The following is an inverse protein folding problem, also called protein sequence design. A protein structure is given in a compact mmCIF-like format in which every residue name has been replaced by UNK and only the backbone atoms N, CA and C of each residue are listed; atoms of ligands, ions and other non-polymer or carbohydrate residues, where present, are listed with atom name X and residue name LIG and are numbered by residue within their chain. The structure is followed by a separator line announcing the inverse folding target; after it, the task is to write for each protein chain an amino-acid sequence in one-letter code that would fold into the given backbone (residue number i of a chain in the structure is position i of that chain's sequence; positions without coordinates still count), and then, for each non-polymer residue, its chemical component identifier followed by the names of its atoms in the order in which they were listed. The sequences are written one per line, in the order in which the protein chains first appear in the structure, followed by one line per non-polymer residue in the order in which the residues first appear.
data_IF_536000849329
#
_entry.id   IF_536000849329
#
_cell.length_a   1.000
_cell.length_b   1.000
_cell.length_c   1.000
_cell.angle_alpha   90.00
_cell.angle_beta   90.00
_cell.angle_gamma   90.00
#
_symmetry.space_group_name_H-M   'P 1'
#
loop_
_entity.id
_entity.type
_entity.pdbx_description
1 polymer ?
#
# COMPACT_ATOMS: atom_id res chain seq x y z
N UNK A 1 -17.77 22.63 3.07
CA UNK A 1 -17.27 21.66 4.43
C UNK A 1 -16.56 22.06 5.22
N UNK A 2 -16.75 22.09 6.36
CA UNK A 2 -15.72 21.81 7.60
C UNK A 2 -14.15 20.33 7.36
N UNK A 3 -13.45 20.29 7.14
CA UNK A 3 -12.51 19.09 7.04
C UNK A 3 -11.93 19.00 7.84
N UNK A 4 -12.68 18.45 9.06
CA UNK A 4 -12.64 18.35 10.64
C UNK A 4 -12.66 16.85 11.21
N UNK A 5 -12.97 15.76 10.42
CA UNK A 5 -13.32 14.78 10.71
C UNK A 5 -13.00 13.49 10.00
N UNK A 6 -11.56 13.34 9.21
CA UNK A 6 -10.78 12.86 9.00
C UNK A 6 -10.44 11.41 9.57
N UNK A 7 -11.61 10.12 9.33
CA UNK A 7 -11.13 9.21 10.20
C UNK A 7 -9.68 8.51 10.46
N UNK A 8 -8.67 8.72 9.79
CA UNK A 8 -7.37 8.04 9.35
C UNK A 8 -6.62 9.25 9.02
N UNK A 9 -6.42 10.24 10.19
CA UNK A 9 -5.31 11.16 10.18
C UNK A 9 -4.32 10.52 10.74
N UNK A 10 -4.38 9.32 11.51
CA UNK A 10 -3.06 8.43 11.54
C UNK A 10 -3.14 7.50 11.19
N UNK A 11 -1.93 6.75 11.10
CA UNK A 11 -1.21 5.54 10.81
C UNK A 11 -2.35 4.74 11.53
N UNK A 12 -2.95 3.45 10.78
CA UNK A 12 -3.74 2.58 11.44
C UNK A 12 -3.46 1.23 10.65
N UNK A 13 -3.37 0.02 12.00
CA UNK A 13 -2.92 -1.28 11.61
C UNK A 13 -4.25 -2.02 11.38
N UNK A 14 -3.89 -3.01 10.04
CA UNK A 14 -4.97 -3.56 9.69
C UNK A 14 -3.84 -5.10 9.71
N UNK A 15 -3.63 -5.63 10.42
CA UNK A 15 -2.61 -7.26 10.07
C UNK A 15 -1.42 -6.91 10.03
N UNK A 16 -1.03 -7.34 8.35
CA UNK A 16 0.32 -7.30 7.84
C UNK A 16 0.36 -5.54 7.32
N UNK A 17 -0.89 -4.53 7.36
CA UNK A 17 -1.21 -3.39 6.88
C UNK A 17 -0.40 -2.59 7.36
N UNK A 18 -0.51 -1.30 7.21
CA UNK A 18 -0.75 -0.42 8.29
C UNK A 18 -1.29 0.98 6.80
N UNK A 19 -2.23 1.71 7.19
CA UNK A 19 -2.73 2.71 6.20
C UNK A 19 -3.14 3.97 6.82
N UNK A 20 -3.01 5.00 5.71
CA UNK A 20 -3.11 6.45 6.32
C UNK A 20 -4.05 6.61 5.05
N UNK A 21 -4.99 7.50 5.35
CA UNK A 21 -5.68 8.11 4.45
C UNK A 21 -5.50 9.78 4.11
N UNK A 22 -5.40 9.55 3.05
CA UNK A 22 -4.43 10.59 2.26
C UNK A 22 -5.45 11.66 1.04
N UNK A 23 -5.11 13.09 1.30
CA UNK A 23 -5.81 13.73 -0.26
C UNK A 23 -5.22 13.25 -1.75
N UNK A 24 -5.45 13.34 -2.69
CA UNK A 24 -4.89 13.71 -4.24
C UNK A 24 -3.91 14.87 -4.01
N UNK A 25 -4.37 16.10 -3.27
CA UNK A 25 -3.34 16.93 -3.16
C UNK A 25 -2.09 16.71 -2.59
N UNK A 26 -1.75 15.36 -1.95
CA UNK A 26 -0.64 15.11 -1.34
C UNK A 26 0.17 13.97 -2.19
N UNK A 27 -0.30 13.99 -3.54
CA UNK A 27 0.21 13.24 -4.32
C UNK A 27 1.59 14.59 -5.31
N UNK A 28 2.15 14.09 -5.78
CA UNK A 28 2.99 15.07 -7.12
C UNK A 28 2.11 14.88 -7.80
N UNK A 29 1.95 16.09 -8.34
CA UNK A 29 0.96 16.37 -9.97
C UNK A 29 1.11 15.10 -10.78
N UNK A 30 2.31 14.88 -10.74
CA UNK A 30 2.57 13.70 -12.58
C UNK A 30 1.63 12.29 -11.95
N UNK A 31 1.96 11.91 -10.78
CA UNK A 31 0.99 11.16 -10.34
C UNK A 31 -0.37 10.89 -10.05
N UNK A 32 -0.50 12.09 -9.67
CA UNK A 32 -1.81 12.32 -9.47
C UNK A 32 -3.01 12.66 -10.89
N UNK A 33 -2.19 13.04 -11.95
CA UNK A 33 -2.83 13.10 -12.99
C UNK A 33 -2.60 11.58 -13.85
N UNK A 34 -1.82 10.85 -13.78
CA UNK A 34 -1.70 9.45 -14.42
C UNK A 34 -2.82 8.42 -13.64
N UNK A 35 -3.00 8.86 -12.47
CA UNK A 35 -4.28 8.36 -11.65
C UNK A 35 -5.49 8.74 -11.83
N UNK A 36 -5.10 9.66 -12.38
CA UNK A 36 -7.17 10.33 -12.57
C UNK A 36 -7.31 10.76 -11.09
N UNK A 37 -6.70 11.12 -10.41
CA UNK A 37 -7.29 12.11 -8.84
C UNK A 37 -6.89 13.19 -8.57
N UNK A 38 -8.16 14.27 -8.45
CA UNK A 38 -8.44 15.35 -8.17
C UNK A 38 -7.54 15.55 -6.34
N UNK A 39 -7.48 16.94 -6.20
CA UNK A 39 -6.92 17.39 -5.24
C UNK A 39 -7.96 16.96 -3.97
N UNK A 40 -9.29 17.23 -4.10
CA UNK A 40 -9.93 16.66 -2.97
C UNK A 40 -10.26 15.07 -3.21
N UNK A 41 -9.95 14.47 -3.81
CA UNK A 41 -10.03 12.90 -3.63
C UNK A 41 -9.08 12.37 -3.04
N UNK A 42 -9.86 10.97 -2.12
CA UNK A 42 -9.30 10.53 -0.79
C UNK A 42 -8.70 9.38 -1.83
N UNK A 43 -6.81 8.79 -1.35
CA UNK A 43 -6.80 7.65 -1.28
C UNK A 43 -5.76 7.11 -0.29
N UNK A 44 -5.65 5.85 -0.21
CA UNK A 44 -4.85 4.80 1.32
C UNK A 44 -3.78 4.77 0.63
N UNK A 45 -3.05 5.48 1.32
CA UNK A 45 -1.13 5.18 1.16
C UNK A 45 -1.06 3.94 2.29
N UNK A 46 -0.74 2.61 1.80
CA UNK A 46 -0.60 1.60 2.23
C UNK A 46 0.77 1.33 2.56
N UNK A 47 1.35 0.92 3.58
CA UNK A 47 2.69 0.57 4.60
C UNK A 47 2.19 -1.04 4.69
N UNK A 48 3.92 -1.19 5.02
CA UNK A 48 4.07 -3.02 5.50
C UNK A 48 5.24 -2.40 6.50
N UNK A 49 5.18 -2.25 7.95
CA UNK A 49 6.09 -1.51 8.41
C UNK A 49 6.77 -3.05 8.82
N UNK A 50 6.16 -3.73 9.48
CA UNK A 50 6.55 -5.13 9.89
C UNK A 50 6.77 -6.04 8.94
N UNK A 51 8.39 -7.07 8.88
CA UNK A 51 8.29 -8.23 8.01
C UNK A 51 7.29 -9.29 8.68
N UNK A 52 6.73 -9.86 7.91
CA UNK A 52 5.70 -11.18 7.97
C UNK A 52 6.69 -12.04 7.55
N UNK A 53 6.67 -12.77 8.96
CA UNK A 53 7.59 -14.14 9.13
C UNK A 53 7.10 -15.48 9.10
N UNK A 54 7.39 -16.65 8.67
CA UNK A 54 6.29 -17.57 8.18
C UNK A 54 6.94 -18.57 6.63
N UNK A 55 6.39 -19.73 6.88
CA UNK A 55 6.06 -20.11 5.32
C UNK A 55 5.85 -19.10 4.12
N UNK A 56 5.60 -19.28 2.76
CA UNK A 56 5.16 -18.40 1.93
C UNK A 56 3.76 -18.40 1.91
N UNK A 57 2.85 -19.39 2.39
CA UNK A 57 1.32 -19.60 2.62
C UNK A 57 1.17 -18.76 3.67
N UNK A 58 1.83 -19.10 4.33
CA UNK A 58 0.98 -18.23 6.05
C UNK A 58 1.40 -16.48 6.04
N UNK A 59 3.18 -15.86 5.49
CA UNK A 59 3.03 -14.96 4.89
C UNK A 59 1.92 -14.24 3.99
N UNK A 60 1.47 -14.78 2.51
CA UNK A 60 0.21 -14.54 2.14
C UNK A 60 -1.05 -14.43 2.95
N UNK A 61 -1.24 -15.11 3.61
CA UNK A 61 -2.52 -15.97 4.54
C UNK A 61 -2.58 -14.28 5.52
N UNK A 62 -1.75 -13.54 6.19
CA UNK A 62 -1.35 -12.81 6.93
C UNK A 62 -1.86 -11.42 6.00
N UNK A 63 -1.84 -11.25 4.91
CA UNK A 63 -1.80 -9.86 4.30
C UNK A 63 -3.12 -10.23 3.55
N UNK A 64 -3.52 -11.89 2.86
CA UNK A 64 -4.86 -11.54 2.43
C UNK A 64 -6.18 -11.21 4.14
N UNK A 65 -5.88 -11.24 5.14
CA UNK A 65 -6.64 -11.31 6.22
C UNK A 65 -6.52 -9.65 6.39
N UNK A 66 -5.19 -9.70 6.43
CA UNK A 66 -5.08 -7.80 6.63
C UNK A 66 -5.83 -7.45 5.31
N UNK A 67 -6.03 -7.40 4.29
CA UNK A 67 -7.17 -7.32 3.38
C UNK A 67 -8.23 -6.90 4.06
N UNK A 68 -8.76 -8.50 4.21
CA UNK A 68 -10.36 -8.38 4.49
C UNK A 68 -10.76 -7.36 5.48
N UNK A 69 -9.97 -7.58 7.00
CA UNK A 69 -9.73 -6.21 7.89
C UNK A 69 -9.94 -4.95 7.39
N UNK A 70 -8.96 -4.40 6.41
CA UNK A 70 -8.89 -3.10 6.07
C UNK A 70 -10.41 -2.82 5.13
N UNK A 71 -10.99 -3.94 4.45
CA UNK A 71 -12.25 -3.59 3.48
C UNK A 71 -13.15 -3.40 4.94
N UNK A 72 -13.45 -4.56 5.77
CA UNK A 72 -14.20 -4.35 6.64
C UNK A 72 -14.10 -2.82 7.42
N UNK A 73 -13.22 -2.60 8.22
CA UNK A 73 -12.89 -1.06 8.30
C UNK A 73 -13.87 -0.23 7.36
N UNK A 74 -13.52 -0.51 6.58
CA UNK A 74 -13.32 0.84 5.23
C UNK A 74 -15.73 0.76 5.11
N UNK A 75 -16.02 -0.35 5.20
CA UNK A 75 -17.26 -0.19 4.75
C UNK A 75 -17.74 -0.16 6.17
N UNK A 76 -17.38 0.03 7.74
CA UNK A 76 -18.15 0.48 8.79
C UNK A 76 -17.86 1.70 9.29
N UNK A 77 -17.06 2.24 8.60
CA UNK A 77 -16.57 4.06 8.78
C UNK A 77 -17.34 4.55 7.46
N UNK A 78 -17.95 3.64 6.47
CA UNK A 78 -18.65 4.31 5.27
C UNK A 78 -17.79 4.91 4.35
N UNK A 79 -16.20 4.31 4.04
CA UNK A 79 -15.22 5.07 3.60
C UNK A 79 -14.99 4.77 1.96
N UNK A 80 -15.00 5.69 0.86
CA UNK A 80 -14.76 5.22 -0.15
C UNK A 80 -13.57 5.56 -1.33
N UNK A 81 -12.40 5.32 -0.72
CA UNK A 81 -11.51 6.57 -1.02
C UNK A 81 -11.72 5.45 -2.58
N UNK A 82 -10.90 6.27 -3.59
CA UNK A 82 -10.63 6.00 -4.92
C UNK A 82 -9.32 4.94 -5.52
N UNK A 83 -8.72 4.99 -4.37
CA UNK A 83 -7.66 3.52 -4.68
C UNK A 83 -6.67 3.48 -3.38
N UNK A 84 -5.73 2.49 -3.32
CA UNK A 84 -4.94 1.67 -2.86
C UNK A 84 -3.81 2.57 -3.65
N UNK A 85 -2.74 2.81 -2.69
CA UNK A 85 -1.55 3.36 -2.94
C UNK A 85 -0.36 2.48 -2.27
N UNK A 86 0.92 1.92 -2.36
CA UNK A 86 1.79 1.63 -1.77
C UNK A 86 2.85 1.70 -3.05
N UNK A 87 4.16 2.16 -1.70
CA UNK A 87 5.79 2.24 -2.69
C UNK A 87 6.60 1.30 -2.07
N UNK A 88 7.19 0.34 -2.81
CA UNK A 88 7.73 -0.62 -1.83
C UNK A 88 9.00 -0.83 -3.06
N UNK A 89 9.87 -2.26 -3.00
CA UNK A 89 11.00 -2.61 -3.71
C UNK A 89 10.39 -3.52 -4.47
N UNK A 90 10.80 -4.04 -5.71
CA UNK A 90 10.59 -4.99 -6.34
C UNK A 90 10.24 -6.51 -5.53
N UNK A 91 10.78 -7.16 -4.91
CA UNK A 91 10.86 -8.46 -4.23
C UNK A 91 9.95 -8.40 -3.77
N UNK A 92 8.92 -7.67 -3.25
CA UNK A 92 7.85 -7.14 -2.45
C UNK A 92 6.43 -6.63 -3.22
N UNK A 93 6.74 -5.99 -4.50
CA UNK A 93 6.05 -5.70 -5.36
C UNK A 93 5.66 -6.72 -6.08
N UNK A 94 6.41 -7.91 -7.07
CA UNK A 94 5.86 -8.88 -7.62
C UNK A 94 5.06 -9.51 -6.72
N UNK A 95 5.34 -10.76 -5.79
CA UNK A 95 4.23 -11.17 -4.97
C UNK A 95 3.00 -10.37 -4.83
N UNK A 96 2.88 -8.86 -4.82
CA UNK A 96 1.69 -7.98 -4.36
C UNK A 96 0.66 -8.03 -5.83
N UNK A 97 1.57 -8.15 -6.86
CA UNK A 97 1.13 -8.12 -8.05
C UNK A 97 0.27 -9.41 -8.67
N UNK A 98 1.12 -10.32 -8.20
CA UNK A 98 0.58 -11.98 -8.69
C UNK A 98 -0.47 -12.23 -7.85
N UNK A 99 -0.52 -12.22 -6.21
CA UNK A 99 -1.22 -12.67 -5.02
C UNK A 99 -2.21 -11.57 -4.48
N UNK A 100 -1.91 -9.98 -4.80
CA UNK A 100 -2.91 -9.45 -4.21
C UNK A 100 -3.56 -8.42 -5.15
N UNK A 101 -3.04 -9.08 -6.46
CA UNK A 101 -4.21 -7.69 -7.39
C UNK A 101 -3.93 -6.10 -6.99
N UNK A 102 -2.60 -6.03 -6.89
CA UNK A 102 -2.33 -4.53 -7.39
C UNK A 102 -1.63 -4.92 -8.85
N UNK A 103 -1.81 -3.20 -9.38
CA UNK A 103 -1.05 -2.99 -10.84
C UNK A 103 0.37 -2.37 -9.86
N UNK A 104 1.63 -2.73 -11.15
CA UNK A 104 2.86 -2.43 -10.57
C UNK A 104 3.08 -1.88 -11.53
N UNK A 105 4.04 -0.71 -11.10
CA UNK A 105 5.17 -0.07 -11.93
C UNK A 105 6.58 0.12 -11.07
N UNK A 106 7.58 -0.46 -12.15
CA UNK A 106 8.50 -0.87 -11.58
C UNK A 106 9.84 0.34 -11.99
N UNK A 107 10.65 0.95 -11.41
CA UNK A 107 11.06 1.77 -11.72
C UNK A 107 11.14 2.72 -11.47
N UNK A 108 10.44 3.52 -10.63
CA UNK A 108 10.17 4.59 -10.51
C UNK A 108 12.06 5.13 -9.62
N UNK A 109 11.85 6.51 -10.30
CA UNK A 109 13.08 7.33 -9.24
C UNK A 109 12.66 7.69 -7.77
N UNK A 110 13.77 7.75 -7.26
CA UNK A 110 13.60 7.51 -5.94
C UNK A 110 13.32 8.96 -5.36
N UNK A 111 13.54 10.38 -6.59
CA UNK A 111 13.00 11.09 -6.13
C UNK A 111 11.83 11.57 -6.66
N UNK A 112 10.98 10.69 -7.18
CA UNK A 112 9.05 10.83 -7.31
C UNK A 112 8.67 10.23 -6.13
N UNK A 113 9.29 9.58 -4.44
CA UNK A 113 8.63 9.43 -3.66
C UNK A 113 9.70 10.51 -2.67
N UNK A 114 8.76 10.76 -1.67
CA UNK A 114 9.53 11.59 -0.50
C UNK A 114 10.54 11.15 0.45
N UNK A 115 11.22 11.77 0.75
CA UNK A 115 12.24 10.85 1.36
C UNK A 115 12.10 10.44 2.34
N UNK A 116 11.27 10.62 3.49
CA UNK A 116 10.27 9.40 4.47
C UNK A 116 9.95 8.44 4.31
N UNK A 117 9.32 8.37 3.04
CA UNK A 117 8.98 6.98 2.32
C UNK A 117 10.33 5.73 1.84
N UNK A 118 10.54 6.92 0.93
CA UNK A 118 12.53 6.32 0.86
C UNK A 118 13.13 5.31 2.04
N UNK A 119 13.14 6.17 2.75
CA UNK A 119 14.05 6.03 4.40
C UNK A 119 12.81 4.96 5.00
N UNK A 120 11.69 4.64 5.03
CA UNK A 120 10.56 3.33 5.15
C UNK A 120 11.44 2.67 4.85
N UNK A 121 11.37 2.17 3.46
CA UNK A 121 11.27 1.30 2.17
C UNK A 121 12.82 0.72 2.77
N UNK A 122 13.79 1.38 3.05
CA UNK A 122 15.06 0.98 3.15
C UNK A 122 15.15 0.40 4.45
N UNK A 123 14.20 0.54 5.50
CA UNK A 123 14.32 0.54 7.26
C UNK A 123 13.45 -0.90 6.79
N UNK A 124 12.53 -1.02 6.25
CA UNK A 124 11.59 -2.42 5.91
C UNK A 124 12.90 -3.28 5.32
N UNK A 125 13.60 -2.95 4.21
CA UNK A 125 14.61 -3.90 3.33
C UNK A 125 15.30 -4.38 4.01
N UNK A 126 16.46 -3.57 5.28
CA UNK A 126 17.57 -4.09 5.87
C UNK A 126 17.17 -5.37 6.69
N UNK A 127 15.61 -5.45 7.02
CA UNK A 127 15.13 -6.37 8.24
C UNK A 127 14.85 -7.82 7.49
N UNK A 128 15.35 -7.66 6.25
CA UNK A 128 15.08 -9.15 5.03
C UNK A 128 16.24 -9.95 5.16
N UNK A 129 15.94 -11.45 4.79
CA UNK A 129 17.09 -11.69 4.41
C UNK A 129 18.37 -11.36 3.17
N UNK A 130 17.42 -11.00 2.39
CA UNK A 130 18.54 -10.18 0.98
C UNK A 130 19.40 -9.51 1.56
N UNK A 131 18.90 -8.07 2.55
CA UNK A 131 19.64 -7.24 3.20
C UNK A 131 20.89 -8.16 3.69
N UNK A 132 20.69 -9.24 4.56
CA UNK A 132 21.40 -9.92 5.45
C UNK A 132 22.41 -10.81 4.62
N UNK A 133 22.33 -10.69 3.20
CA UNK A 133 23.26 -11.74 2.37
C UNK A 133 24.23 -10.32 1.39
N UNK A 134 23.89 -9.10 1.72
CA UNK A 134 24.51 -8.02 0.67
C UNK A 134 23.64 -7.69 -0.25
N UNK A 135 22.61 -8.40 -0.61
CA UNK A 135 22.11 -8.20 -1.97
C UNK A 135 21.49 -6.89 -2.22
N UNK A 136 21.54 -6.57 -3.16
CA UNK A 136 21.04 -4.96 -3.58
C UNK A 136 19.15 -4.88 -3.41
N UNK A 137 18.57 -3.76 -2.89
CA UNK A 137 17.29 -3.89 -2.80
C UNK A 137 16.65 -4.49 -4.12
N UNK A 138 16.67 -3.56 -4.97
CA UNK A 138 16.69 -3.31 -6.31
C UNK A 138 15.58 -1.97 -6.61
N UNK A 139 15.28 -1.77 -7.60
CA UNK A 139 14.56 -0.41 -7.93
C UNK A 139 13.11 -0.52 -6.68
N UNK A 140 12.49 0.83 -6.70
CA UNK A 140 10.99 1.20 -6.11
C UNK A 140 10.16 0.54 -7.14
N UNK A 141 9.28 0.47 -6.79
CA UNK A 141 8.07 -0.15 -7.26
C UNK A 141 7.04 0.86 -6.94
N UNK A 142 5.80 1.32 -8.06
CA UNK A 142 4.84 1.75 -7.17
C UNK A 142 3.49 0.45 -7.37
N UNK A 143 2.48 0.37 -6.51
CA UNK A 143 2.07 -0.51 -6.60
C UNK A 143 0.83 0.29 -5.94
N UNK A 144 -0.37 0.06 -6.88
CA UNK A 144 -1.98 -0.06 -7.41
C UNK A 144 -2.53 -0.42 -7.45
N UNK A 145 -3.91 -0.01 -6.37
CA UNK A 145 -5.46 -0.79 -6.65
C UNK A 145 -6.51 0.10 -6.57
N UNK A 146 -7.73 0.25 -7.70
CA UNK A 146 -8.30 0.89 -7.48
C UNK A 146 -9.45 0.30 -6.15
N UNK A 147 -10.39 1.30 -5.72
CA UNK A 147 -11.17 0.51 -4.26
C UNK A 147 -12.25 -0.44 -4.89
N UNK A 148 -12.70 -0.26 -6.35
CA UNK A 148 -13.49 -1.52 -6.74
C UNK A 148 -12.61 -2.89 -7.09
N UNK A 149 -11.54 -2.59 -7.73
CA UNK A 149 -10.74 -3.93 -7.64
C UNK A 149 -10.50 -4.58 -6.33
N UNK A 150 -10.15 -3.74 -5.31
CA UNK A 150 -9.69 -4.27 -3.85
C UNK A 150 -10.91 -4.80 -3.43
N UNK A 151 -12.22 -4.50 -2.76
CA UNK A 151 -13.37 -4.71 -2.52
C UNK A 151 -14.16 -6.26 -3.31
N UNK A 152 -13.79 -6.32 -4.76
CA UNK A 152 -13.53 -7.61 -4.97
C UNK A 152 -12.85 -8.40 -5.00
N UNK A 153 -11.33 -8.02 -4.67
CA UNK A 153 -10.50 -8.70 -4.08
C UNK A 153 -10.66 -9.56 -2.74
N UNK A 154 -10.77 -8.79 -2.34
CA UNK A 154 -11.57 -9.05 -0.50
C UNK A 154 -12.86 -10.02 -0.53
N UNK A 155 -13.79 -9.84 -1.34
CA UNK A 155 -15.04 -10.72 -1.66
C UNK A 155 -14.07 -12.06 -1.88
N UNK A 156 -13.32 -12.17 -2.88
CA UNK A 156 -13.03 -13.47 -3.62
C UNK A 156 -12.15 -14.30 -2.48
N UNK A 157 -11.47 -13.55 -1.54
CA UNK A 157 -10.27 -14.16 -0.64
C UNK A 157 -11.58 -14.83 0.47
N UNK A 158 -12.49 -13.83 0.99
CA UNK A 158 -13.74 -14.44 1.93
C UNK A 158 -14.12 -15.88 1.60
N UNK A 159 -14.21 -16.19 0.14
CA UNK A 159 -15.05 -17.72 -0.51
C UNK A 159 -14.39 -18.85 -0.62
#
# INVERSE_FOLDING_TARGET
MRYSDNPLEEETRFGAYSVVLKSGNDLREVVRQVLNLKDGDLYLEVHVPDSVKGTPEAVLRSFREGAVKLADFLIQKRLSPKCLIGVTHQNVAGPARRFLNFLVVSGIPEEAVDQEKAERIDQGYSKTRRAAKGIPRGPLCFCYQSFEAFMDFTQRVRR
#
